data_IF_447587342462
#
_entry.id   IF_447587342462
#
_cell.length_a   1.000
_cell.length_b   1.000
_cell.length_c   1.000
_cell.angle_alpha   90.00
_cell.angle_beta   90.00
_cell.angle_gamma   90.00
#
_symmetry.space_group_name_H-M   'P 1'
#
loop_
_entity.id
_entity.type
_entity.pdbx_description
1 polymer ?
#
# COMPACT_ATOMS: atom_id res chain seq x y z
N UNK A 1 10.49 -41.99 -14.40
CA UNK A 1 9.41 -42.25 -13.31
C UNK A 1 10.05 -41.93 -12.08
N UNK A 2 9.25 -41.00 -11.92
CA UNK A 2 7.99 -40.35 -12.23
C UNK A 2 7.63 -38.28 -11.70
N UNK A 3 7.50 -37.75 -12.74
CA UNK A 3 7.31 -36.42 -11.91
C UNK A 3 6.44 -36.28 -10.67
N UNK A 4 6.49 -35.09 -9.79
CA UNK A 4 5.20 -34.60 -9.51
C UNK A 4 5.12 -33.17 -9.38
N UNK A 5 4.74 -32.25 -10.68
CA UNK A 5 4.20 -31.00 -10.44
C UNK A 5 2.67 -31.66 -9.53
N UNK A 6 2.76 -30.52 -9.28
CA UNK A 6 0.95 -30.39 -8.80
C UNK A 6 1.42 -28.55 -8.19
N UNK A 7 0.31 -27.84 -8.62
CA UNK A 7 -0.59 -27.82 -9.78
C UNK A 7 -1.49 -26.11 -9.75
N UNK A 8 -1.81 -25.40 -11.12
CA UNK A 8 -1.94 -24.68 -11.38
C UNK A 8 -4.07 -24.47 -10.50
N UNK A 9 -3.72 -23.53 -10.77
CA UNK A 9 -4.92 -22.91 -10.35
C UNK A 9 -5.09 -21.55 -9.64
N UNK A 10 -4.34 -20.54 -10.23
CA UNK A 10 -4.68 -19.46 -9.97
C UNK A 10 -5.99 -18.83 -10.51
N UNK A 11 -7.54 -18.83 -10.19
CA UNK A 11 -8.63 -18.68 -10.88
C UNK A 11 -7.72 -16.86 -11.24
N UNK A 12 -7.78 -16.55 -12.39
CA UNK A 12 -8.06 -14.95 -12.95
C UNK A 12 -9.42 -14.45 -13.10
N UNK A 13 -9.61 -14.19 -11.47
CA UNK A 13 -10.80 -13.55 -11.43
C UNK A 13 -10.79 -12.33 -12.05
N UNK A 14 -11.40 -11.66 -12.70
CA UNK A 14 -11.31 -10.03 -13.27
C UNK A 14 -11.57 -9.24 -12.54
N UNK A 15 -10.45 -8.88 -12.12
CA UNK A 15 -9.84 -7.53 -11.29
C UNK A 15 -10.74 -6.13 -11.61
N UNK A 16 -12.24 -6.23 -11.00
CA UNK A 16 -12.56 -4.42 -11.15
C UNK A 16 -11.90 -3.33 -10.03
N UNK A 17 -11.69 -2.58 -10.46
CA UNK A 17 -11.46 -1.36 -9.56
C UNK A 17 -12.37 -1.06 -8.72
N UNK A 18 -13.52 -1.54 -8.91
CA UNK A 18 -14.71 -1.45 -7.35
C UNK A 18 -14.41 -2.59 -6.32
N UNK A 19 -13.59 -3.61 -6.24
CA UNK A 19 -13.54 -4.49 -5.50
C UNK A 19 -12.18 -3.79 -4.71
N UNK A 20 -11.95 -2.95 -5.26
CA UNK A 20 -10.42 -1.91 -4.04
C UNK A 20 -11.53 -1.16 -2.43
N UNK A 21 -11.24 -1.78 -1.54
CA UNK A 21 -11.70 -0.98 -0.54
C UNK A 21 -10.21 0.05 0.07
N UNK A 22 -10.16 1.47 0.16
CA UNK A 22 -9.27 2.23 1.06
C UNK A 22 -9.82 2.22 2.44
N UNK A 23 -8.61 2.06 3.08
CA UNK A 23 -8.99 2.27 4.56
C UNK A 23 -7.89 3.42 5.12
N UNK A 24 -8.13 3.82 6.05
CA UNK A 24 -6.96 5.07 6.51
C UNK A 24 -6.49 4.14 7.78
N UNK A 25 -5.08 4.67 7.97
CA UNK A 25 -4.11 3.90 8.75
C UNK A 25 -4.94 4.41 10.47
N UNK A 26 -5.59 3.02 10.85
CA UNK A 26 -6.05 2.56 11.96
C UNK A 26 -5.10 2.29 13.42
N UNK A 27 -4.09 2.24 13.31
CA UNK A 27 -2.72 1.93 14.46
C UNK A 27 -2.44 0.92 14.29
N UNK A 28 -1.57 0.55 15.12
CA UNK A 28 -0.16 -0.75 14.61
C UNK A 28 -0.95 -1.90 14.18
N UNK A 29 -2.07 -2.17 14.23
CA UNK A 29 -2.46 -3.53 13.24
C UNK A 29 -2.42 -3.12 11.92
N UNK A 30 -2.19 -1.91 11.52
CA UNK A 30 -1.86 -1.98 9.82
C UNK A 30 -0.31 -1.52 9.81
N UNK A 31 0.76 -1.78 10.70
CA UNK A 31 1.65 -1.01 10.65
C UNK A 31 2.93 -2.47 9.94
N UNK A 32 2.36 -4.39 10.29
CA UNK A 32 3.09 -4.85 10.17
C UNK A 32 2.72 -5.38 8.19
N UNK A 33 1.47 -4.86 7.88
CA UNK A 33 0.96 -4.77 6.60
C UNK A 33 1.65 -3.94 5.76
N UNK A 34 1.60 -2.84 5.84
CA UNK A 34 2.81 -1.55 5.39
C UNK A 34 3.93 -2.11 5.19
N UNK A 35 4.89 -3.12 6.28
CA UNK A 35 5.81 -3.36 6.51
C UNK A 35 5.94 -4.68 5.36
N UNK A 36 5.17 -5.33 5.29
CA UNK A 36 5.37 -6.35 4.46
C UNK A 36 5.18 -5.91 2.69
N UNK A 37 4.19 -5.42 2.65
CA UNK A 37 3.92 -4.41 1.16
C UNK A 37 5.20 -3.62 0.83
N UNK A 38 5.92 -2.88 1.10
CA UNK A 38 7.30 -2.38 1.36
C UNK A 38 8.52 -3.59 0.90
N UNK A 39 8.57 -3.95 2.26
CA UNK A 39 9.83 -5.35 2.10
C UNK A 39 9.71 -6.31 0.42
N UNK A 40 8.26 -6.12 0.27
CA UNK A 40 8.18 -7.26 -0.83
C UNK A 40 8.88 -6.24 -2.52
N UNK A 41 8.35 -4.67 -2.65
CA UNK A 41 8.18 -4.46 -3.45
C UNK A 41 9.12 -3.42 -3.41
N UNK A 42 9.88 -2.77 -2.80
CA UNK A 42 11.38 -2.14 -2.59
C UNK A 42 12.28 -2.52 -1.92
N UNK A 43 13.45 -1.83 -2.54
CA UNK A 43 14.62 -3.09 -2.06
C UNK A 43 15.64 -2.23 -1.20
N UNK A 44 14.99 -1.28 -0.57
CA UNK A 44 15.49 -0.38 0.99
C UNK A 44 15.22 -0.76 2.35
N UNK A 45 15.89 -1.62 3.10
CA UNK A 45 15.35 -1.80 4.30
C UNK A 45 14.97 -0.62 5.07
N UNK A 46 13.48 -0.20 5.75
CA UNK A 46 13.42 0.72 6.73
C UNK A 46 13.00 0.27 8.00
N UNK A 47 13.52 0.76 8.53
CA UNK A 47 13.58 0.79 10.41
C UNK A 47 12.50 0.53 10.45
N UNK A 48 11.83 -0.15 11.78
CA UNK A 48 10.29 0.09 12.14
C UNK A 48 10.16 1.45 12.72
N UNK A 49 11.35 2.32 12.79
CA UNK A 49 11.54 3.69 13.48
C UNK A 49 10.68 4.60 12.20
N UNK A 50 11.04 4.44 10.79
CA UNK A 50 10.73 5.17 10.12
C UNK A 50 9.11 4.79 9.64
N UNK A 51 8.97 3.92 9.45
CA UNK A 51 7.31 3.90 9.40
C UNK A 51 6.50 4.23 10.79
N UNK A 52 6.94 4.25 12.07
CA UNK A 52 6.22 4.96 12.77
C UNK A 52 6.23 6.38 13.11
N UNK A 53 7.32 7.07 12.62
CA UNK A 53 7.27 8.30 12.23
C UNK A 53 6.36 8.81 11.21
N UNK A 54 6.15 8.45 10.13
CA UNK A 54 4.90 8.48 9.55
C UNK A 54 4.23 8.72 10.01
N UNK A 55 3.84 7.49 9.99
CA UNK A 55 1.92 7.04 11.03
C UNK A 55 1.40 7.35 12.16
N UNK A 56 2.92 7.64 12.84
CA UNK A 56 1.99 8.39 14.34
C UNK A 56 1.92 10.14 14.15
N UNK A 57 3.03 10.68 13.07
CA UNK A 57 2.78 12.24 13.03
C UNK A 57 1.95 12.83 11.98
N UNK A 58 1.63 11.71 11.06
CA UNK A 58 0.50 12.30 9.74
C UNK A 58 -0.49 10.29 9.65
N UNK A 59 -1.03 10.23 10.08
CA UNK A 59 -1.87 8.46 10.07
C UNK A 59 -2.88 9.43 9.15
N UNK A 60 -3.50 10.57 8.82
CA UNK A 60 -4.25 10.72 7.86
C UNK A 60 -4.05 11.29 6.81
N UNK A 61 -2.53 11.07 7.03
CA UNK A 61 -2.46 11.14 5.29
C UNK A 61 -1.55 10.17 4.84
N UNK A 62 -2.03 8.86 5.31
CA UNK A 62 -1.62 7.32 5.56
C UNK A 62 -2.88 6.67 5.05
N UNK A 63 -2.74 6.11 3.90
CA UNK A 63 -4.18 5.14 3.54
C UNK A 63 -3.45 3.60 3.11
N UNK A 64 -4.52 2.58 3.10
CA UNK A 64 -3.80 1.20 2.72
C UNK A 64 -5.01 0.98 1.94
N UNK A 65 -4.68 -0.08 0.61
CA UNK A 65 -5.76 -0.67 0.09
C UNK A 65 -6.08 -2.00 -0.17
N UNK A 66 -7.23 -2.46 0.01
CA UNK A 66 -7.49 -3.69 0.56
C UNK A 66 -8.84 -4.30 -0.72
N UNK A 67 -8.07 -5.37 -1.00
CA UNK A 67 -8.92 -6.75 -2.10
C UNK A 67 -9.35 -7.37 -1.79
N UNK A 68 -10.92 -7.97 -1.07
CA UNK A 68 -11.13 -8.98 -0.92
C UNK A 68 -10.36 -9.32 0.72
N UNK A 69 -10.61 -8.42 1.24
CA UNK A 69 -9.55 -8.50 2.80
C UNK A 69 -8.52 -8.50 2.62
N UNK A 70 -7.78 -8.84 1.66
CA UNK A 70 -5.94 -9.00 1.67
C UNK A 70 -4.99 -7.71 1.38
N UNK A 71 -4.82 -6.92 2.39
CA UNK A 71 -4.27 -5.61 2.21
C UNK A 71 -3.05 -5.85 0.76
N UNK A 72 -3.01 -5.11 -0.59
CA UNK A 72 -2.47 -5.18 -1.90
C UNK A 72 -1.95 -3.67 -2.27
N UNK A 73 -2.16 -2.96 -1.68
CA UNK A 73 -1.36 -1.77 -1.40
C UNK A 73 -1.48 -0.28 -0.05
N UNK A 74 -0.21 0.32 0.01
CA UNK A 74 -0.06 1.66 1.01
C UNK A 74 0.02 2.67 0.47
N UNK A 75 -0.32 3.70 0.76
CA UNK A 75 0.63 5.01 0.32
C UNK A 75 0.77 6.18 1.76
N UNK A 76 1.69 5.93 1.99
CA UNK A 76 2.27 6.93 3.21
C UNK A 76 2.84 8.37 2.96
N UNK A 77 1.57 9.18 3.22
CA UNK A 77 2.25 10.81 3.00
C UNK A 77 3.18 11.56 4.13
N UNK A 78 3.63 12.73 4.15
CA UNK A 78 3.53 13.48 5.09
C UNK A 78 3.42 15.09 4.70
N UNK A 79 2.85 16.10 5.51
CA UNK A 79 2.53 17.52 4.89
C UNK A 79 3.37 18.08 6.05
N UNK A 80 4.93 19.33 5.37
CA UNK A 80 5.20 19.67 6.30
C UNK A 80 5.37 21.22 5.88
N UNK A 81 5.62 22.81 6.25
CA UNK A 81 5.61 23.94 6.03
C UNK A 81 7.04 23.81 5.05
N UNK A 82 7.53 24.85 4.87
CA UNK A 82 8.51 24.81 3.95
C UNK A 82 8.22 26.63 3.27
N UNK A 83 9.05 27.09 4.16
CA UNK A 83 9.18 28.39 3.41
C UNK A 83 7.43 29.22 2.98
N UNK A 84 6.74 29.37 4.12
CA UNK A 84 5.02 29.74 4.21
C UNK A 84 4.34 28.92 3.56
N UNK A 85 5.10 28.06 2.68
CA UNK A 85 3.98 27.00 1.69
C UNK A 85 3.55 25.62 2.65
N UNK A 86 2.67 25.08 1.98
CA UNK A 86 2.51 23.53 2.40
C UNK A 86 3.00 22.73 1.63
N UNK A 87 4.01 21.62 1.92
CA UNK A 87 4.15 20.50 0.97
C UNK A 87 4.04 19.13 1.51
N UNK A 88 3.52 18.69 0.56
CA UNK A 88 3.18 17.26 0.39
C UNK A 88 4.36 16.40 0.02
N UNK A 89 4.63 15.17 0.69
CA UNK A 89 5.96 14.13 0.17
C UNK A 89 5.31 13.03 0.42
N UNK A 90 5.11 11.78 -0.60
CA UNK A 90 5.10 10.86 -0.45
C UNK A 90 6.36 10.31 -0.55
N UNK A 91 6.00 9.30 0.72
CA UNK A 91 7.45 8.83 1.16
C UNK A 91 6.86 6.97 1.05
N UNK A 92 6.70 6.65 0.68
CA UNK A 92 6.14 5.54 0.15
C UNK A 92 4.68 5.32 -0.68
N UNK A 93 4.90 4.58 -2.10
CA UNK A 93 3.85 4.26 -2.54
C UNK A 93 3.75 2.60 -3.01
N UNK A 94 3.15 1.63 -2.38
CA UNK A 94 3.30 0.56 -2.79
C UNK A 94 1.85 -0.26 -3.10
N UNK A 95 2.14 -0.66 -4.76
CA UNK A 95 0.91 -1.89 -4.43
C UNK A 95 1.67 -2.87 -5.04
N UNK A 96 1.01 -4.16 -5.45
CA UNK A 96 1.51 -5.31 -5.42
C UNK A 96 1.24 -5.80 -6.76
N UNK A 97 2.58 -6.55 -7.49
CA UNK A 97 2.98 -6.52 -9.16
C UNK A 97 1.32 -7.26 -9.48
N UNK A 98 1.19 -8.31 -8.73
CA UNK A 98 -0.52 -8.99 -9.69
C UNK A 98 -1.68 -7.51 -9.93
N UNK A 99 -1.59 -6.50 -9.69
CA UNK A 99 -2.68 -5.99 -8.97
C UNK A 99 -2.51 -4.32 -9.74
N UNK A 100 -1.13 -4.43 -10.06
CA UNK A 100 -0.49 -2.92 -10.96
C UNK A 100 -1.29 -3.03 -12.18
N UNK A 101 -1.34 -1.66 -12.65
CA UNK A 101 -1.70 -1.54 -14.36
C UNK A 101 -3.47 -1.44 -14.05
N UNK A 102 -4.00 -1.14 -13.30
CA UNK A 102 -5.69 -1.17 -12.82
C UNK A 102 -6.02 -0.24 -12.23
N UNK A 103 -5.14 0.70 -11.91
CA UNK A 103 -5.66 2.24 -11.10
C UNK A 103 -6.03 2.27 -10.05
N UNK A 104 -5.23 1.09 -9.11
CA UNK A 104 -5.37 1.10 -7.79
C UNK A 104 -4.57 2.53 -7.46
N UNK A 105 -3.72 2.84 -7.74
CA UNK A 105 -2.70 3.42 -7.38
C UNK A 105 -3.04 5.13 -7.93
N UNK A 106 -4.03 5.20 -8.55
CA UNK A 106 -4.45 6.69 -8.87
C UNK A 106 -5.83 6.47 -8.32
N UNK A 107 -6.48 5.99 -7.73
CA UNK A 107 -8.02 6.15 -6.82
C UNK A 107 -8.09 6.83 -5.67
N UNK A 108 -7.05 6.75 -4.54
CA UNK A 108 -6.84 7.54 -3.56
C UNK A 108 -6.68 8.94 -3.58
N UNK A 109 -5.94 9.22 -5.02
CA UNK A 109 -5.76 10.62 -5.36
C UNK A 109 -6.78 10.89 -6.58
N UNK A 110 -7.95 10.57 -6.53
CA UNK A 110 -8.71 11.09 -7.15
C UNK A 110 -9.69 12.34 -6.33
N UNK A 111 -9.55 13.66 -6.75
CA UNK A 111 -9.79 14.84 -5.94
C UNK A 111 -11.63 14.23 -5.88
N UNK A 112 -12.79 14.82 -5.66
CA UNK A 112 -13.38 15.66 -6.57
C UNK A 112 -13.77 15.37 -7.94
#
# INVERSE_FOLDING_TARGET
MEAATANEGESTAEFQGSDIEYVSYGGEHHLPLIMRLVDEELSEPYSIFTYRYFVYLWPQLSFLAFYRGTCVGTVVCKMGEHRNTFRGYIAMLVVLKPYRGRGIGLSPLSPF
#
